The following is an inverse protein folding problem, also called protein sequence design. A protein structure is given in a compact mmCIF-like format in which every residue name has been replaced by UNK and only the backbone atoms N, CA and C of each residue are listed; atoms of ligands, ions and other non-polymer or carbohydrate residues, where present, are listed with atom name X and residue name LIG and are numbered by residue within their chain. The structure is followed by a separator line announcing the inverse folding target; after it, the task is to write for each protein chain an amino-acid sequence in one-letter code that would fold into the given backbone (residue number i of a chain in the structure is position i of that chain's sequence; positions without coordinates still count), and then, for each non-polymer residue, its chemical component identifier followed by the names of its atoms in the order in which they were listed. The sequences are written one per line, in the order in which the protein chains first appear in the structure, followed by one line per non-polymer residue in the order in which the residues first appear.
data_IF_409348076661
#
_entry.id   IF_409348076661
#
_cell.length_a   1.000
_cell.length_b   1.000
_cell.length_c   1.000
_cell.angle_alpha   90.00
_cell.angle_beta   90.00
_cell.angle_gamma   90.00
#
_symmetry.space_group_name_H-M   'P 1'
#
loop_
_entity.id
_entity.type
_entity.pdbx_description
1 polymer ?
#
# COMPACT_ATOMS: atom_id res chain seq x y z
N UNK A 1 -4.24 -6.67 29.50
CA UNK A 1 -3.81 -5.14 29.09
C UNK A 1 -2.92 -5.39 27.67
N UNK A 2 -1.79 -6.13 28.14
CA UNK A 2 -0.92 -6.11 26.86
C UNK A 2 -1.88 -6.82 24.97
N UNK A 3 -2.49 -7.62 25.15
CA UNK A 3 -3.83 -7.88 23.90
C UNK A 3 -3.88 -6.58 23.08
N UNK A 4 -4.98 -5.88 24.08
CA UNK A 4 -5.43 -4.24 23.53
C UNK A 4 -4.44 -3.83 23.03
N UNK A 5 -3.18 -3.46 23.93
CA UNK A 5 -2.64 -2.37 22.65
C UNK A 5 -1.75 -3.24 21.28
N UNK A 6 -1.91 -4.45 21.56
CA UNK A 6 -1.22 -5.44 20.12
C UNK A 6 -2.06 -4.90 18.98
N UNK A 7 -3.99 -5.06 19.39
CA UNK A 7 -4.65 -4.91 18.59
C UNK A 7 -4.86 -3.61 17.77
N UNK A 8 -4.71 -2.79 19.22
CA UNK A 8 -4.64 -1.34 18.59
C UNK A 8 -3.47 -0.95 17.46
N UNK A 9 -2.23 -1.60 17.81
CA UNK A 9 -1.08 -0.61 16.86
C UNK A 9 -1.47 -1.95 15.35
N UNK A 10 -2.02 -2.56 15.36
CA UNK A 10 -2.13 -3.50 13.92
C UNK A 10 -2.95 -2.63 13.06
N UNK A 11 -4.10 -1.47 13.42
CA UNK A 11 -4.55 -1.31 12.86
C UNK A 11 -4.05 0.08 12.21
N UNK A 12 -2.64 0.58 13.58
CA UNK A 12 -2.28 1.58 12.56
C UNK A 12 -0.74 1.20 11.82
N UNK A 13 -0.79 -0.08 11.72
CA UNK A 13 0.07 -1.20 10.84
C UNK A 13 -0.69 -0.79 9.33
N UNK A 14 -1.87 -1.48 9.76
CA UNK A 14 -2.47 -1.64 8.69
C UNK A 14 -2.79 -0.20 7.14
N UNK A 15 -3.32 0.87 8.23
CA UNK A 15 -3.76 2.09 7.87
C UNK A 15 -1.75 3.06 7.22
N UNK A 16 -0.99 2.22 7.53
CA UNK A 16 0.70 2.64 7.21
C UNK A 16 1.00 2.11 5.60
N UNK A 17 0.47 0.89 5.78
CA UNK A 17 0.37 0.27 4.52
C UNK A 17 -0.47 0.84 3.47
N UNK A 18 -1.75 0.88 3.46
CA UNK A 18 -2.97 1.72 3.01
C UNK A 18 -2.44 2.80 2.32
N UNK A 19 -1.82 3.72 3.13
CA UNK A 19 -1.34 4.78 2.37
C UNK A 19 -0.05 4.49 1.59
N UNK A 20 0.78 3.26 1.68
CA UNK A 20 1.90 3.13 1.04
C UNK A 20 1.17 2.57 -0.57
N UNK A 21 0.52 1.88 -0.24
CA UNK A 21 -0.51 1.37 -1.53
C UNK A 21 -0.73 2.27 -2.09
N UNK A 22 -1.76 3.31 -1.63
CA UNK A 22 -2.13 4.48 -2.41
C UNK A 22 -0.98 5.22 -3.26
N UNK A 23 -0.11 5.81 -2.32
CA UNK A 23 1.81 6.30 -3.09
C UNK A 23 2.05 5.77 -3.72
N UNK A 24 2.16 4.46 -3.99
CA UNK A 24 2.67 3.46 -5.22
C UNK A 24 1.69 3.52 -6.16
N UNK A 25 0.22 3.71 -6.51
CA UNK A 25 -0.61 3.34 -7.56
C UNK A 25 -1.15 4.84 -7.69
N UNK A 26 -0.85 6.08 -6.89
CA UNK A 26 -0.47 7.17 -7.68
C UNK A 26 0.91 7.43 -8.10
N UNK A 27 1.85 6.93 -8.03
CA UNK A 27 3.46 6.71 -8.60
C UNK A 27 3.12 5.91 -10.20
N UNK A 28 2.03 4.60 -10.30
CA UNK A 28 1.63 4.35 -11.02
C UNK A 28 1.43 5.12 -12.36
N UNK A 29 -0.06 5.99 -11.84
CA UNK A 29 -0.64 7.11 -12.74
C UNK A 29 0.62 7.77 -13.04
N UNK A 30 1.33 8.62 -12.12
CA UNK A 30 2.58 9.39 -13.29
C UNK A 30 3.47 8.75 -14.42
N UNK A 31 3.41 7.95 -13.95
CA UNK A 31 4.23 6.82 -15.08
C UNK A 31 3.47 6.11 -16.23
N UNK A 32 2.31 6.44 -16.27
CA UNK A 32 1.14 5.93 -17.21
C UNK A 32 1.27 6.86 -18.08
N UNK A 33 0.99 8.17 -17.28
CA UNK A 33 -0.02 9.54 -18.11
C UNK A 33 1.22 10.70 -18.00
N UNK A 34 2.02 11.15 -17.08
CA UNK A 34 2.73 11.98 -17.63
C UNK A 34 4.33 11.85 -18.19
N UNK A 35 4.74 10.15 -18.04
CA UNK A 35 6.05 10.17 -18.84
C UNK A 35 6.63 10.44 -20.20
N UNK A 36 7.95 11.17 -19.31
CA UNK A 36 8.15 12.08 -20.60
C UNK A 36 9.03 10.65 -21.38
N UNK A 37 9.40 9.88 -20.65
CA UNK A 37 10.14 8.25 -20.87
C UNK A 37 9.33 7.23 -20.42
N UNK A 38 8.18 6.74 -21.13
CA UNK A 38 7.48 5.81 -20.71
C UNK A 38 8.20 4.34 -20.19
N UNK A 39 8.48 3.88 -19.37
CA UNK A 39 8.66 2.43 -18.73
C UNK A 39 8.23 1.70 -17.83
N UNK A 40 7.87 0.86 -19.29
CA UNK A 40 6.81 -0.45 -18.40
C UNK A 40 7.27 -1.45 -17.53
N UNK A 41 8.61 -1.20 -17.27
CA UNK A 41 8.72 -2.01 -15.79
C UNK A 41 8.81 -1.33 -14.57
N UNK A 42 8.27 0.16 -14.79
CA UNK A 42 8.73 1.02 -13.50
C UNK A 42 6.65 0.91 -13.39
N UNK A 43 6.13 0.95 -14.13
CA UNK A 43 4.83 0.79 -13.81
C UNK A 43 4.40 -0.50 -13.35
N UNK A 44 4.94 -1.34 -14.10
CA UNK A 44 4.54 -3.02 -13.56
C UNK A 44 4.92 -2.89 -12.04
N UNK A 45 6.35 -2.43 -11.73
CA UNK A 45 6.61 -2.33 -10.01
C UNK A 45 5.67 -1.78 -9.55
N UNK A 46 5.08 -0.22 -9.70
CA UNK A 46 4.27 0.40 -9.48
C UNK A 46 2.90 0.13 -8.78
N UNK A 47 2.71 -1.07 -9.82
CA UNK A 47 1.09 -1.65 -9.58
C UNK A 47 1.49 -2.91 -8.65
N UNK A 48 2.47 -3.75 -8.90
CA UNK A 48 3.15 -4.75 -8.00
C UNK A 48 3.28 -4.20 -6.74
N UNK A 49 4.49 -3.43 -6.32
CA UNK A 49 3.96 -3.02 -5.06
C UNK A 49 3.23 -2.24 -4.69
N UNK A 50 2.17 -1.71 -5.06
CA UNK A 50 1.21 -0.97 -4.60
C UNK A 50 -0.35 -2.18 -4.49
N UNK A 51 -0.23 -3.27 -4.93
CA UNK A 51 -0.86 -4.48 -4.73
C UNK A 51 -0.72 -5.14 -3.76
N UNK A 52 0.79 -4.98 -3.15
CA UNK A 52 1.40 -5.80 -2.53
C UNK A 52 1.05 -4.89 -0.78
N UNK A 53 1.21 -3.39 -0.62
CA UNK A 53 0.53 -2.92 0.36
C UNK A 53 -0.54 -2.77 0.44
N UNK A 54 -1.10 -2.56 -0.22
CA UNK A 54 -2.86 -2.62 -0.33
C UNK A 54 -3.57 -4.04 -0.09
N UNK A 55 -3.14 -4.87 -0.08
CA UNK A 55 -3.13 -6.59 0.20
C UNK A 55 -2.84 -6.19 1.55
N UNK A 56 -1.72 -6.36 2.10
CA UNK A 56 -1.46 -6.36 3.18
C UNK A 56 -1.95 -5.74 4.35
N UNK A 57 -2.55 -4.41 4.02
CA UNK A 57 -2.99 -3.42 4.36
C UNK A 57 -4.38 -3.39 4.80
N UNK A 58 -5.40 -4.11 3.81
CA UNK A 58 -6.31 -4.61 3.88
C UNK A 58 -6.36 -6.28 5.31
N UNK A 59 -5.61 -6.61 4.84
CA UNK A 59 -5.15 -7.82 5.42
C UNK A 59 -5.13 -7.66 7.18
N UNK A 60 -4.10 -6.77 7.84
CA UNK A 60 -4.37 -5.78 8.76
C UNK A 60 -5.36 -5.40 9.28
N UNK A 61 -5.90 -4.67 8.68
CA UNK A 61 -7.22 -4.00 9.13
C UNK A 61 -8.08 -4.62 9.31
N UNK A 62 -8.70 -5.86 8.53
CA UNK A 62 -9.56 -7.32 9.04
C UNK A 62 -8.79 -8.20 10.22
N UNK A 63 -7.82 -8.23 10.44
CA UNK A 63 -7.34 -8.61 12.06
C UNK A 63 -7.22 -7.68 12.98
N UNK A 64 -7.65 -6.60 13.25
CA UNK A 64 -7.56 -6.01 14.13
C UNK A 64 -8.57 -5.63 14.73
N UNK A 65 -9.50 -6.18 13.54
CA UNK A 65 -10.87 -5.60 13.66
C UNK A 65 -11.69 -6.98 14.46
#
# INVERSE_FOLDING_TARGET
MMQIYFEGLILWVGLAFIVFGLMSYGWLVIHVEHSRHFSKMKALFALVLGSLFMGFGLHFMFLGL
#
